data_IF_218739450056
#
_entry.id   IF_218739450056
#
_cell.length_a   1.000
_cell.length_b   1.000
_cell.length_c   1.000
_cell.angle_alpha   90.00
_cell.angle_beta   90.00
_cell.angle_gamma   90.00
#
_symmetry.space_group_name_H-M   'P 1'
#
loop_
_entity.id
_entity.type
_entity.pdbx_description
1 polymer ?
#
# COMPACT_ATOMS: atom_id res chain seq x y z
N UNK A 1 -1.88 23.22 12.63
CA UNK A 1 -1.33 22.44 12.19
C UNK A 1 -1.05 21.96 10.49
N UNK A 2 0.50 22.36 10.32
CA UNK A 2 0.67 22.33 9.01
C UNK A 2 1.46 21.39 8.88
N UNK A 3 1.46 20.13 8.02
CA UNK A 3 -0.20 19.89 7.06
C UNK A 3 -0.53 18.98 7.18
N UNK A 4 -1.82 18.73 8.15
CA UNK A 4 -2.87 17.89 8.49
C UNK A 4 -2.11 16.35 9.01
N UNK A 5 -1.96 15.96 10.16
CA UNK A 5 -1.86 15.06 10.71
C UNK A 5 -2.84 13.40 10.07
N UNK A 6 -2.75 13.47 8.89
CA UNK A 6 -3.51 12.62 8.69
C UNK A 6 -2.60 10.97 7.95
N UNK A 7 -2.49 10.22 8.59
CA UNK A 7 -1.40 9.00 8.50
C UNK A 7 -0.97 8.83 7.08
N UNK A 8 0.03 8.48 6.69
CA UNK A 8 0.61 7.85 5.06
C UNK A 8 0.50 6.28 5.03
N UNK A 9 0.21 5.88 4.10
CA UNK A 9 0.45 4.40 4.53
C UNK A 9 1.58 3.78 2.69
N UNK A 10 1.97 2.91 3.48
CA UNK A 10 3.17 2.54 1.69
C UNK A 10 2.24 2.71 0.93
N UNK A 11 1.78 2.38 0.33
CA UNK A 11 0.40 3.01 -1.23
C UNK A 11 0.60 4.17 -1.50
N UNK A 12 0.27 4.85 -1.01
CA UNK A 12 0.41 6.61 -0.88
C UNK A 12 1.61 6.82 -1.45
N UNK A 13 3.19 6.34 -1.33
CA UNK A 13 4.13 6.46 -1.79
C UNK A 13 4.53 5.69 -2.82
N UNK A 14 4.34 4.24 -2.82
CA UNK A 14 4.51 3.35 -3.99
C UNK A 14 3.84 3.75 -5.42
N UNK A 15 2.75 4.54 -5.46
CA UNK A 15 2.12 4.12 -6.53
C UNK A 15 2.14 5.15 -7.11
N UNK A 16 2.23 6.44 -6.62
CA UNK A 16 2.56 7.73 -7.60
C UNK A 16 4.19 7.56 -8.26
N UNK A 17 5.70 6.96 -6.72
CA UNK A 17 6.15 6.40 -7.81
C UNK A 17 7.05 5.60 -8.86
N UNK A 18 6.13 4.42 -8.83
CA UNK A 18 5.93 3.65 -9.58
C UNK A 18 5.10 3.92 -10.97
N UNK A 19 4.29 4.99 -10.84
CA UNK A 19 3.68 5.63 -12.07
C UNK A 19 4.68 6.93 -12.89
N UNK A 20 5.38 7.00 -12.02
CA UNK A 20 6.55 7.93 -12.42
C UNK A 20 7.69 7.29 -13.26
N UNK A 21 7.48 5.89 -13.45
CA UNK A 21 8.39 5.02 -13.99
C UNK A 21 9.83 4.84 -12.65
N UNK A 22 9.63 4.80 -11.64
CA UNK A 22 10.68 4.80 -10.50
C UNK A 22 10.81 3.30 -9.99
N UNK A 23 9.40 2.71 -10.47
CA UNK A 23 9.15 0.94 -9.89
C UNK A 23 10.36 0.59 -9.78
N UNK A 24 11.00 0.19 -10.21
CA UNK A 24 12.46 -0.73 -10.66
C UNK A 24 13.82 0.07 -9.89
N UNK A 25 13.23 1.31 -8.86
CA UNK A 25 14.58 1.86 -8.99
C UNK A 25 14.99 1.23 -7.01
N UNK A 26 16.31 0.97 -7.15
CA UNK A 26 16.87 0.11 -6.16
C UNK A 26 16.36 0.74 -4.57
N UNK A 27 16.02 2.30 -4.55
CA UNK A 27 16.23 2.93 -3.87
C UNK A 27 14.42 2.36 -3.34
N UNK A 28 13.49 1.54 -3.93
CA UNK A 28 12.22 1.57 -3.52
C UNK A 28 12.23 -0.16 -3.09
N UNK A 29 13.20 -0.94 -3.25
CA UNK A 29 13.31 -2.20 -3.09
C UNK A 29 12.74 -2.46 -1.67
N UNK A 30 13.40 -2.07 -0.50
CA UNK A 30 13.21 -2.34 0.64
C UNK A 30 11.13 -1.77 1.06
N UNK A 31 10.71 -1.09 0.29
CA UNK A 31 9.30 -0.78 0.32
C UNK A 31 8.33 -1.96 -0.39
N UNK A 32 8.96 -2.25 -1.22
CA UNK A 32 8.42 -3.94 -2.05
C UNK A 32 8.87 -4.80 -1.04
N UNK A 33 9.60 -5.20 -0.58
CA UNK A 33 10.13 -6.27 0.44
C UNK A 33 8.85 -6.28 1.48
N UNK A 34 8.79 -4.52 2.18
CA UNK A 34 7.53 -4.63 2.98
C UNK A 34 6.20 -5.06 2.18
N UNK A 35 5.62 -4.16 1.36
CA UNK A 35 4.54 -5.12 0.85
C UNK A 35 4.24 -6.02 0.74
N UNK A 36 5.12 -6.97 0.06
CA UNK A 36 5.26 -8.54 -0.62
C UNK A 36 4.94 -9.23 1.00
N UNK A 37 5.04 -9.04 2.13
CA UNK A 37 5.01 -9.24 3.39
C UNK A 37 3.79 -9.59 3.80
N UNK A 38 2.94 -8.72 3.22
CA UNK A 38 1.97 -8.52 3.48
C UNK A 38 0.35 -9.22 2.59
N UNK A 39 1.41 -9.76 2.01
CA UNK A 39 0.69 -11.02 0.68
C UNK A 39 0.14 -11.73 1.59
N UNK A 40 -1.05 -12.62 1.20
CA UNK A 40 -1.58 -13.52 1.96
C UNK A 40 -1.80 -14.77 0.48
N UNK A 41 -1.92 -15.67 1.36
CA UNK A 41 -1.56 -17.40 0.46
C UNK A 41 -2.52 -16.98 -0.79
N UNK A 42 -4.04 -16.04 -1.18
CA UNK A 42 -5.40 -16.08 -1.48
C UNK A 42 -4.53 -14.71 -2.59
N UNK A 43 -3.02 -14.60 -3.11
CA UNK A 43 -2.54 -13.27 -3.22
C UNK A 43 -3.28 -12.14 -2.74
N UNK A 44 -3.98 -11.79 -1.44
CA UNK A 44 -5.05 -10.72 -1.26
C UNK A 44 -4.07 -10.03 0.03
N UNK A 45 -4.05 -8.79 0.38
CA UNK A 45 -3.36 -7.87 0.99
C UNK A 45 -3.98 -7.69 2.16
N UNK A 46 -3.32 -7.57 3.62
CA UNK A 46 -3.73 -7.36 4.42
C UNK A 46 -3.69 -6.03 5.22
N UNK A 47 -4.37 -5.74 6.06
CA UNK A 47 -4.40 -4.35 7.02
C UNK A 47 -3.66 -4.38 8.45
N UNK A 48 -2.61 -3.59 8.33
CA UNK A 48 -1.41 -3.34 9.60
C UNK A 48 -2.19 -3.03 10.78
N UNK A 49 -3.11 -2.00 10.56
CA UNK A 49 -3.73 -0.54 10.70
C UNK A 49 -5.05 -0.89 11.60
N UNK A 50 -4.91 -1.11 13.27
CA UNK A 50 -6.42 -0.97 13.83
C UNK A 50 -7.02 0.45 14.07
N UNK A 51 -6.37 1.44 12.86
CA UNK A 51 -6.94 2.63 13.17
C UNK A 51 -9.11 2.73 12.53
N UNK A 52 -9.40 2.95 13.91
CA UNK A 52 -10.79 3.47 13.72
C UNK A 52 -10.86 4.79 13.90
N UNK A 53 -11.71 5.84 13.13
CA UNK A 53 -11.77 6.83 12.82
C UNK A 53 -13.34 6.76 12.97
N UNK A 54 -14.42 7.55 13.70
CA UNK A 54 -15.61 7.96 14.06
C UNK A 54 -16.74 8.04 12.58
N UNK A 55 -15.69 8.23 11.80
CA UNK A 55 -16.52 8.52 10.31
C UNK A 55 -15.88 7.22 9.28
N UNK A 56 -15.81 6.89 9.87
CA UNK A 56 -14.71 5.74 8.91
C UNK A 56 -13.99 4.35 8.99
N UNK A 57 -14.87 3.34 8.87
CA UNK A 57 -14.50 1.71 9.52
C UNK A 57 -13.11 1.51 7.85
N UNK A 58 -12.14 1.39 8.45
CA UNK A 58 -10.89 0.92 7.47
C UNK A 58 -11.17 -0.86 7.23
N UNK A 59 -11.49 -1.22 8.02
CA UNK A 59 -11.27 -2.97 8.46
C UNK A 59 -10.52 -3.25 9.45
N UNK A 60 -10.46 -4.55 9.93
CA UNK A 60 -9.71 -5.32 11.21
C UNK A 60 -8.46 -5.39 10.82
N UNK A 61 -7.19 -4.99 11.82
CA UNK A 61 -6.31 -5.92 11.52
C UNK A 61 -5.89 -7.50 11.48
N UNK A 62 -5.04 -7.39 10.66
CA UNK A 62 -4.89 -8.98 9.96
C UNK A 62 -5.71 -9.57 8.76
N UNK A 63 -6.83 -8.82 8.64
CA UNK A 63 -8.13 -9.09 7.34
C UNK A 63 -7.51 -8.57 6.55
N UNK A 64 -8.18 -9.37 5.51
CA UNK A 64 -7.98 -8.80 3.95
C UNK A 64 -8.68 -7.52 3.65
N UNK A 65 -8.14 -6.60 2.88
CA UNK A 65 -9.10 -5.17 2.58
C UNK A 65 -9.08 -5.63 1.25
N UNK A 66 -10.44 -5.19 0.53
CA UNK A 66 -10.62 -5.08 -1.09
C UNK A 66 -9.60 -4.01 -1.44
N UNK A 67 -10.08 -2.97 -1.38
CA UNK A 67 -9.24 -1.54 -1.71
C UNK A 67 -7.67 -1.76 -1.93
N UNK A 68 -7.12 -2.17 -0.38
CA UNK A 68 -5.73 -2.41 -0.49
C UNK A 68 -5.33 -3.21 -1.48
N UNK A 69 -5.73 -4.96 -1.32
CA UNK A 69 -5.41 -5.36 -2.85
C UNK A 69 -5.73 -5.09 -3.96
N UNK A 70 -6.66 -4.19 -4.13
CA UNK A 70 -6.75 -3.29 -5.61
C UNK A 70 -5.68 -2.16 -5.56
N UNK A 71 -5.44 -1.60 -4.90
CA UNK A 71 -4.48 -0.40 -5.04
C UNK A 71 -2.68 -1.04 -5.17
N UNK A 72 -2.82 -1.85 -4.33
CA UNK A 72 -1.29 -2.45 -4.21
C UNK A 72 -0.77 -3.88 -6.02
N UNK A 73 -2.03 -3.86 -6.73
CA UNK A 73 -2.06 -4.68 -7.24
C UNK A 73 -1.69 -3.68 -8.79
N UNK A 74 -2.61 -2.19 -8.35
CA UNK A 74 -2.03 -1.36 -9.33
C UNK A 74 -0.79 -0.91 -9.05
N UNK A 75 -0.38 -0.69 -7.62
CA UNK A 75 1.64 -0.53 -8.22
C UNK A 75 2.27 -1.34 -8.64
N UNK A 76 2.34 -2.70 -8.04
CA UNK A 76 2.50 -3.90 -9.19
C UNK A 76 2.79 -4.04 -10.93
N UNK A 77 1.51 -3.33 -11.19
CA UNK A 77 1.15 -3.49 -12.79
C UNK A 77 1.91 -1.82 -13.16
N UNK A 78 2.29 -1.11 -12.45
CA UNK A 78 2.77 0.30 -12.72
C UNK A 78 4.52 0.03 -12.43
N UNK A 79 5.00 -0.54 -11.43
CA UNK A 79 5.94 -1.52 -10.89
C UNK A 79 6.53 -2.13 -12.64
N UNK A 80 6.12 -3.10 -13.54
CA UNK A 80 6.48 -3.84 -14.32
C UNK A 80 6.43 -2.98 -15.75
N UNK A 81 5.81 -1.40 -16.07
CA UNK A 81 5.00 -1.02 -16.83
C UNK A 81 6.30 -0.05 -17.95
N UNK A 82 7.58 -0.31 -17.35
CA UNK A 82 9.11 0.55 -17.34
C UNK A 82 9.27 -0.07 -19.04
#
# INVERSE_FOLDING_TARGET
MFPFYWGFGLIDVLLPLAKMGYGTDPRMKSAWEVLARHKTEENKYIIDSDRKSKYWEFGKRGFVNKWITFYTYLCLKYKEKV
#
